data_IF_047424449643
#
_entry.id   IF_047424449643
#
_cell.length_a   1.000
_cell.length_b   1.000
_cell.length_c   1.000
_cell.angle_alpha   90.00
_cell.angle_beta   90.00
_cell.angle_gamma   90.00
#
_symmetry.space_group_name_H-M   'P 1'
#
loop_
_entity.id
_entity.type
_entity.pdbx_description
1 polymer ?
#
# COMPACT_ATOMS: atom_id res chain seq x y z
N UNK A 1 -16.97 8.79 14.96
CA UNK A 1 -16.79 10.64 14.17
C UNK A 1 -16.39 9.93 12.80
N UNK A 2 -16.79 9.62 11.35
CA UNK A 2 -16.80 9.50 10.43
C UNK A 2 -15.66 10.55 10.15
N UNK A 3 -14.26 10.35 9.69
CA UNK A 3 -13.24 11.32 9.24
C UNK A 3 -13.50 11.92 7.84
N UNK A 4 -14.57 11.18 7.00
CA UNK A 4 -14.95 11.50 5.92
C UNK A 4 -16.27 11.59 5.29
N UNK A 5 -16.91 13.07 4.68
CA UNK A 5 -18.30 12.99 4.80
C UNK A 5 -18.70 12.27 3.78
N UNK A 6 -19.65 11.56 4.13
CA UNK A 6 -20.76 10.58 3.06
C UNK A 6 -20.97 11.65 2.19
N UNK A 7 -20.96 10.91 0.45
CA UNK A 7 -21.44 11.74 -0.85
C UNK A 7 -20.61 13.00 -0.90
N UNK A 8 -19.39 12.73 -1.26
CA UNK A 8 -19.06 13.80 -2.50
C UNK A 8 -18.96 13.53 -3.23
N UNK A 9 -19.79 14.12 -4.45
CA UNK A 9 -20.45 14.25 -5.78
C UNK A 9 -18.84 14.90 -6.01
N UNK A 10 -18.66 14.06 -7.67
CA UNK A 10 -16.82 14.11 -8.14
C UNK A 10 -17.53 15.40 -8.64
N UNK A 11 -15.97 16.13 -7.83
CA UNK A 11 -15.93 17.52 -8.34
C UNK A 11 -14.83 17.41 -9.21
N UNK A 12 -14.93 17.81 -10.22
CA UNK A 12 -13.66 18.19 -11.24
C UNK A 12 -12.17 18.62 -10.62
N UNK A 13 -11.72 17.88 -9.79
CA UNK A 13 -9.73 18.56 -9.16
C UNK A 13 -9.58 19.18 -10.48
N UNK A 14 -8.70 20.06 -10.25
CA UNK A 14 -8.11 21.06 -11.60
C UNK A 14 -6.87 20.02 -12.18
N UNK A 15 -7.01 19.16 -13.50
CA UNK A 15 -5.94 18.46 -13.88
C UNK A 15 -4.89 18.91 -13.77
N UNK A 16 -4.03 19.89 -14.11
CA UNK A 16 -2.79 20.77 -13.94
C UNK A 16 -2.31 20.82 -12.56
N UNK A 17 -2.98 20.63 -11.12
CA UNK A 17 -2.11 20.10 -9.84
C UNK A 17 -1.85 18.82 -10.13
N UNK A 18 -2.88 17.81 -10.43
CA UNK A 18 -2.60 16.56 -10.38
C UNK A 18 -1.27 16.45 -11.54
N UNK A 19 -1.50 16.81 -12.27
CA UNK A 19 -0.48 16.59 -13.28
C UNK A 19 1.30 17.25 -12.97
N UNK A 20 1.31 18.58 -11.94
CA UNK A 20 2.30 18.71 -11.84
C UNK A 20 2.78 17.94 -10.72
N UNK A 21 1.70 17.53 -9.78
CA UNK A 21 2.47 16.37 -8.56
C UNK A 21 2.74 15.44 -9.28
N UNK A 22 2.24 14.78 -10.08
CA UNK A 22 3.02 13.57 -10.90
C UNK A 22 4.12 13.96 -11.46
N UNK A 23 4.60 14.97 -12.46
CA UNK A 23 5.32 15.37 -13.17
C UNK A 23 6.69 16.01 -12.10
N UNK A 24 6.38 16.25 -10.97
CA UNK A 24 7.41 17.40 -10.03
C UNK A 24 8.23 15.48 -9.52
N UNK A 25 7.25 14.84 -8.84
CA UNK A 25 7.59 13.80 -7.82
C UNK A 25 8.99 13.01 -8.98
N UNK A 26 10.16 13.05 -8.07
CA UNK A 26 11.72 11.92 -8.26
C UNK A 26 11.68 11.19 -7.67
N UNK A 27 12.69 10.56 -7.59
CA UNK A 27 12.99 9.12 -6.61
C UNK A 27 14.69 10.03 -6.23
N UNK A 28 14.32 10.84 -5.31
CA UNK A 28 15.49 11.30 -4.47
C UNK A 28 16.14 10.42 -3.69
N UNK A 29 17.80 10.94 -3.98
CA UNK A 29 18.51 10.13 -2.66
C UNK A 29 19.05 10.49 -2.28
N UNK A 30 19.08 12.03 -2.03
CA UNK A 30 20.03 13.08 -0.85
C UNK A 30 19.12 13.68 -0.11
N UNK A 31 18.76 13.90 0.73
CA UNK A 31 18.01 14.46 1.44
C UNK A 31 18.41 15.10 2.56
N UNK A 32 18.25 16.39 3.38
CA UNK A 32 18.91 17.13 3.98
C UNK A 32 18.66 16.67 5.38
N UNK A 33 19.62 17.09 6.70
CA UNK A 33 18.61 16.74 7.67
C UNK A 33 17.52 17.53 8.58
N UNK A 34 16.94 17.88 7.78
CA UNK A 34 15.66 18.92 8.04
C UNK A 34 14.45 17.63 9.12
N UNK A 35 13.74 18.07 9.86
CA UNK A 35 12.54 16.70 10.29
C UNK A 35 11.57 17.05 9.45
N UNK A 36 10.87 16.22 8.99
CA UNK A 36 9.74 16.18 8.26
C UNK A 36 8.26 15.88 9.78
N UNK A 37 7.61 17.36 9.75
CA UNK A 37 6.36 17.36 11.04
C UNK A 37 5.33 16.18 11.27
N UNK A 38 5.67 15.64 12.39
CA UNK A 38 4.43 15.14 12.74
C UNK A 38 3.18 15.38 12.26
N UNK A 39 2.24 16.06 11.75
CA UNK A 39 1.01 16.24 10.99
C UNK A 39 1.13 16.02 9.67
N UNK A 40 2.43 16.70 8.83
CA UNK A 40 2.73 16.13 7.95
C UNK A 40 2.58 14.61 7.55
N UNK A 41 3.07 13.97 8.39
CA UNK A 41 3.21 12.70 8.13
C UNK A 41 1.86 11.95 8.50
N UNK A 42 0.96 12.43 9.63
CA UNK A 42 -0.18 12.10 9.74
C UNK A 42 -1.04 12.14 8.91
N UNK A 43 -1.14 13.28 8.10
CA UNK A 43 -1.95 13.26 6.64
C UNK A 43 -1.69 12.94 5.76
N UNK A 44 -0.57 12.65 5.07
CA UNK A 44 0.18 11.83 4.06
C UNK A 44 -0.50 10.28 4.74
N UNK A 45 -0.21 9.51 5.90
CA UNK A 45 -0.93 8.89 6.02
C UNK A 45 -2.47 8.20 5.83
N UNK A 46 -2.95 9.50 6.10
CA UNK A 46 -4.76 9.36 6.19
C UNK A 46 -4.90 9.54 4.54
N UNK A 47 -4.24 10.26 3.85
CA UNK A 47 -4.61 10.08 2.15
C UNK A 47 -4.31 9.13 1.68
N UNK A 48 -2.95 8.16 2.07
CA UNK A 48 -2.63 7.06 1.70
C UNK A 48 -3.37 5.70 1.96
N UNK A 49 -4.21 5.70 2.91
CA UNK A 49 -5.03 4.97 3.83
C UNK A 49 -6.91 4.82 2.67
N UNK A 50 -6.98 6.19 2.03
CA UNK A 50 -7.87 6.32 0.87
C UNK A 50 -7.61 5.34 -0.25
N UNK A 51 -7.11 4.66 -0.60
CA UNK A 51 -6.70 4.28 -1.26
C UNK A 51 -7.30 3.07 -1.56
N UNK A 52 -7.80 3.56 -2.95
CA UNK A 52 -8.68 1.55 -3.60
C UNK A 52 -8.53 0.54 -3.40
N UNK A 53 -8.78 -0.42 -2.98
CA UNK A 53 -8.32 -1.85 -2.75
C UNK A 53 -9.79 -3.05 -2.55
N UNK A 54 -9.53 -3.91 -3.38
CA UNK A 54 -10.67 -5.02 -3.13
C UNK A 54 -11.18 -5.02 -1.98
N UNK A 55 -12.78 -5.11 -2.11
CA UNK A 55 -13.50 -5.84 -0.66
C UNK A 55 -13.25 -4.17 -0.03
N UNK A 56 -12.98 -3.60 -0.07
CA UNK A 56 -12.34 -2.62 1.29
C UNK A 56 -11.43 -3.52 2.32
N UNK A 57 -10.42 -4.38 2.37
CA UNK A 57 -9.48 -5.16 3.23
C UNK A 57 -8.86 -4.85 3.47
N UNK A 58 -8.48 -3.70 3.56
CA UNK A 58 -7.09 -2.65 3.44
C UNK A 58 -5.55 -3.46 3.84
N UNK A 59 -5.67 -4.37 3.22
CA UNK A 59 -4.44 -5.21 3.35
C UNK A 59 -3.14 -4.77 3.42
N UNK A 60 -2.63 -3.64 4.06
CA UNK A 60 -1.43 -2.39 4.48
C UNK A 60 -1.42 -2.49 6.34
N UNK A 61 0.26 -2.23 6.08
CA UNK A 61 0.45 -1.40 7.49
C UNK A 61 1.23 -0.77 7.51
N UNK A 62 1.92 0.41 7.53
CA UNK A 62 2.94 1.00 7.99
C UNK A 62 3.87 0.96 9.34
N UNK A 63 5.00 1.02 9.21
CA UNK A 63 5.90 1.36 10.09
C UNK A 63 6.58 2.81 9.73
N UNK A 64 6.43 3.71 10.71
CA UNK A 64 6.90 4.88 10.89
C UNK A 64 8.13 5.35 11.21
N UNK A 65 9.88 5.47 10.88
CA UNK A 65 10.90 5.01 11.43
C UNK A 65 11.57 7.01 11.72
N UNK A 66 11.40 7.05 13.00
CA UNK A 66 12.54 8.16 13.35
C UNK A 66 13.37 7.88 13.82
N UNK A 67 13.17 7.23 14.90
CA UNK A 67 14.16 7.03 16.20
C UNK A 67 15.84 6.57 15.39
N UNK A 68 16.81 7.87 16.05
CA UNK A 68 18.14 7.91 14.82
C UNK A 68 19.02 6.33 14.92
N UNK A 69 18.57 5.88 16.18
CA UNK A 69 19.23 4.61 16.61
C UNK A 69 19.04 4.08 15.71
N UNK A 70 17.08 3.54 15.41
CA UNK A 70 16.73 2.65 14.56
C UNK A 70 17.21 3.02 12.85
N UNK A 71 17.38 3.94 12.67
CA UNK A 71 17.65 4.35 11.60
C UNK A 71 19.23 3.99 10.89
N UNK A 72 20.08 4.71 11.80
CA UNK A 72 21.38 3.85 12.41
C UNK A 72 21.83 2.17 11.65
N UNK A 73 20.75 1.56 12.61
CA UNK A 73 20.56 0.27 12.00
C UNK A 73 20.03 0.00 10.66
N UNK A 74 18.67 0.61 9.94
CA UNK A 74 18.10 0.28 9.05
C UNK A 74 19.30 0.60 7.86
N UNK A 75 20.35 1.34 7.85
CA UNK A 75 21.38 2.38 6.64
C UNK A 75 21.99 1.21 6.27
N UNK A 76 22.68 0.22 7.12
CA UNK A 76 23.35 -1.40 6.43
C UNK A 76 22.41 -2.40 5.78
N UNK A 77 21.02 -2.06 5.77
CA UNK A 77 20.10 -3.13 5.69
C UNK A 77 19.48 -2.81 4.14
N UNK A 78 19.81 -1.50 3.80
CA UNK A 78 19.51 -1.03 2.43
C UNK A 78 20.68 -1.27 1.71
N UNK A 79 20.24 -1.28 0.28
CA UNK A 79 21.41 -1.23 -1.19
C UNK A 79 21.48 0.30 -1.32
N UNK A 80 20.18 0.93 -1.42
CA UNK A 80 20.70 2.40 -1.60
C UNK A 80 21.00 3.50 -0.36
N UNK A 81 22.24 3.05 -0.28
CA UNK A 81 22.90 3.90 1.12
C UNK A 81 22.52 5.47 1.23
N UNK A 82 22.32 5.92 0.31
CA UNK A 82 22.39 7.89 0.52
C UNK A 82 20.80 7.92 0.63
N UNK A 83 20.25 6.92 0.16
CA UNK A 83 18.92 7.58 0.60
C UNK A 83 18.27 7.10 1.84
N UNK A 84 18.77 5.60 2.31
CA UNK A 84 18.79 5.19 4.16
C UNK A 84 18.49 6.30 4.54
N UNK A 85 19.60 7.53 4.44
CA UNK A 85 19.78 8.71 5.34
C UNK A 85 19.00 9.76 5.14
N UNK A 86 17.84 9.74 5.05
CA UNK A 86 17.17 10.05 5.25
C UNK A 86 16.37 10.42 6.55
N UNK A 87 15.89 11.58 7.08
CA UNK A 87 15.45 11.59 8.55
C UNK A 87 14.25 11.32 8.57
N UNK A 88 13.75 10.58 8.43
CA UNK A 88 12.18 9.50 7.98
C UNK A 88 12.35 8.60 7.19
N UNK A 89 12.55 7.17 7.80
CA UNK A 89 12.09 6.11 6.76
C UNK A 89 10.50 5.81 7.11
N UNK A 90 9.60 5.08 6.25
CA UNK A 90 8.69 4.35 6.21
C UNK A 90 8.28 2.87 5.22
N UNK A 91 8.28 1.92 6.43
CA UNK A 91 8.58 0.70 6.04
C UNK A 91 6.81 0.52 5.29
N UNK A 92 6.75 -0.04 4.22
CA UNK A 92 5.04 -0.12 3.76
C UNK A 92 5.02 -1.61 3.21
N UNK A 93 4.26 -2.17 4.31
CA UNK A 93 4.15 -3.82 4.33
C UNK A 93 2.87 -4.06 3.68
N UNK A 94 2.72 -5.07 3.17
CA UNK A 94 1.55 -5.64 2.66
C UNK A 94 1.03 -6.86 3.55
N UNK A 95 0.07 -7.17 3.65
CA UNK A 95 -1.04 -8.14 5.16
C UNK A 95 -2.21 -8.49 4.28
N UNK A 96 -1.17 -9.94 3.86
CA UNK A 96 -2.33 -11.05 3.29
C UNK A 96 -2.91 -11.56 4.50
N UNK A 97 -2.25 -11.87 5.79
CA UNK A 97 -2.90 -12.18 7.13
C UNK A 97 -4.44 -11.66 7.40
N UNK A 98 -4.43 -10.35 7.37
CA UNK A 98 -5.62 -9.43 7.97
C UNK A 98 -6.84 -9.60 7.68
N UNK A 99 -7.05 -9.91 6.45
CA UNK A 99 -8.36 -9.68 6.01
C UNK A 99 -9.66 -10.28 6.62
N UNK A 100 -9.44 -11.24 7.66
CA UNK A 100 -10.55 -11.31 8.44
C UNK A 100 -10.95 -10.54 9.57
N UNK A 101 -9.57 -10.17 9.95
CA UNK A 101 -9.61 -8.75 10.95
C UNK A 101 -10.77 -8.13 10.41
N UNK A 102 -9.97 -7.35 8.89
CA UNK A 102 -10.55 -6.61 8.12
C UNK A 102 -12.16 -6.64 8.15
N UNK A 103 -12.73 -7.64 7.53
CA UNK A 103 -14.50 -7.99 7.49
C UNK A 103 -15.16 -8.03 8.57
N UNK A 104 -14.47 -8.04 9.99
CA UNK A 104 -14.95 -8.02 11.29
C UNK A 104 -14.77 -6.40 11.19
N UNK A 105 -13.40 -5.87 11.06
CA UNK A 105 -13.74 -4.13 11.18
C UNK A 105 -14.84 -3.63 10.84
N UNK A 106 -14.89 -3.90 9.25
CA UNK A 106 -15.64 -3.09 8.26
C UNK A 106 -16.73 -2.93 8.81
N UNK A 107 -17.64 -4.19 9.58
CA UNK A 107 -18.72 -4.25 10.27
C UNK A 107 -18.34 -3.40 11.69
N UNK A 108 -17.85 -3.61 12.34
CA UNK A 108 -17.60 -3.02 13.80
C UNK A 108 -17.63 -1.04 13.44
N UNK A 109 -16.60 -0.71 12.30
CA UNK A 109 -16.61 0.77 12.04
C UNK A 109 -17.25 1.53 10.97
N UNK A 110 -18.31 0.48 10.56
CA UNK A 110 -19.65 0.98 9.99
C UNK A 110 -20.07 2.75 9.94
N UNK A 111 -20.02 3.63 9.44
CA UNK A 111 -20.22 4.91 9.60
C UNK A 111 -22.05 5.22 9.94
N UNK A 112 -23.00 4.58 9.31
CA UNK A 112 -24.09 4.51 10.07
C UNK A 112 -24.50 3.18 11.20
N UNK A 113 -25.74 3.59 11.70
CA UNK A 113 -26.20 2.99 12.91
C UNK A 113 -26.50 1.26 12.38
N UNK A 114 -26.58 1.44 11.54
CA UNK A 114 -27.18 -0.42 11.08
C UNK A 114 -26.41 -0.45 9.74
N UNK A 115 -25.78 -1.57 10.29
CA UNK A 115 -25.12 -2.33 8.97
C UNK A 115 -26.13 -3.23 7.82
N UNK A 116 -26.30 -2.61 6.64
CA UNK A 116 -27.31 -3.12 5.58
C UNK A 116 -27.03 -4.76 5.71
N UNK A 117 -27.86 -5.25 5.85
CA UNK A 117 -28.15 -7.06 6.07
C UNK A 117 -27.14 -7.70 4.43
N UNK A 118 -27.59 -7.00 3.28
CA UNK A 118 -26.51 -7.21 3.07
C UNK A 118 -24.84 -7.35 2.57
N UNK A 119 -24.45 -6.40 3.43
CA UNK A 119 -23.05 -5.58 3.76
C UNK A 119 -22.70 -6.89 4.39
N UNK A 120 -23.51 -7.00 5.55
CA UNK A 120 -23.52 -7.85 6.82
C UNK A 120 -23.34 -9.51 6.63
N UNK A 121 -24.23 -9.45 5.37
CA UNK A 121 -24.15 -11.15 4.72
C UNK A 121 -22.47 -10.97 3.91
N UNK A 122 -22.00 -10.43 3.46
CA UNK A 122 -20.92 -10.44 2.55
C UNK A 122 -19.86 -10.47 2.83
N UNK A 123 -19.33 -9.93 4.67
CA UNK A 123 -18.64 -9.89 5.04
C UNK A 123 -18.50 -10.80 5.88
N UNK A 124 -19.36 -11.69 6.12
CA UNK A 124 -19.81 -12.68 7.17
C UNK A 124 -19.61 -13.83 6.40
N UNK A 125 -19.71 -13.82 5.34
CA UNK A 125 -19.95 -14.94 4.32
C UNK A 125 -19.07 -15.45 3.29
N UNK A 126 -19.23 -14.64 2.09
CA UNK A 126 -18.91 -13.80 0.44
C UNK A 126 -17.20 -13.92 1.05
N UNK A 127 -17.00 -12.61 1.58
CA UNK A 127 -15.32 -12.81 1.49
C UNK A 127 -14.88 -13.37 2.35
N UNK A 128 -14.98 -14.17 3.64
CA UNK A 128 -14.58 -15.30 4.02
C UNK A 128 -14.48 -16.32 2.61
N UNK A 129 -15.19 -17.11 2.53
CA UNK A 129 -15.13 -17.58 1.20
C UNK A 129 -13.88 -17.53 0.56
N UNK A 130 -13.96 -16.18 0.14
CA UNK A 130 -13.04 -15.95 -0.99
C UNK A 130 -11.34 -15.92 -0.42
N UNK A 131 -11.13 -15.28 0.50
CA UNK A 131 -9.89 -15.03 0.95
C UNK A 131 -9.46 -16.27 1.87
N UNK A 132 -10.31 -17.38 2.36
CA UNK A 132 -9.95 -17.85 3.17
C UNK A 132 -9.24 -19.05 2.35
N UNK A 133 -8.02 -19.52 2.99
CA UNK A 133 -6.92 -20.70 2.03
C UNK A 133 -7.44 -22.10 3.05
N UNK A 134 -7.36 -21.87 3.85
CA UNK A 134 -7.49 -22.79 5.19
C UNK A 134 -6.23 -23.32 5.45
N UNK A 135 -5.71 -24.31 6.37
CA UNK A 135 -4.85 -24.79 6.96
C UNK A 135 -4.09 -25.53 5.75
N UNK A 136 -2.07 -25.18 5.51
CA UNK A 136 -1.82 -25.38 4.45
C UNK A 136 -2.05 -25.11 2.95
N UNK A 137 -3.38 -24.39 2.96
CA UNK A 137 -3.86 -23.88 1.61
C UNK A 137 -4.81 -25.05 0.98
N UNK A 138 -5.13 -25.81 1.78
CA UNK A 138 -6.31 -27.34 1.08
C UNK A 138 -7.42 -26.82 0.93
N UNK A 139 -8.26 -25.14 1.57
CA UNK A 139 -9.40 -25.15 1.04
C UNK A 139 -9.11 -24.10 0.34
N UNK A 140 -7.83 -23.52 -0.43
CA UNK A 140 -7.56 -23.00 -1.48
C UNK A 140 -7.65 -23.59 -2.54
N UNK A 141 -7.17 -25.27 -2.20
CA UNK A 141 -7.41 -26.11 -3.68
C UNK A 141 -8.44 -26.71 -3.63
N UNK A 142 -9.70 -27.18 -2.50
CA UNK A 142 -10.68 -27.35 -3.21
C UNK A 142 -11.37 -26.45 -3.69
N UNK A 143 -11.46 -25.18 -3.11
CA UNK A 143 -12.30 -24.27 -3.75
C UNK A 143 -11.82 -23.96 -5.18
N UNK A 144 -10.41 -23.76 -5.77
CA UNK A 144 -9.86 -24.12 -7.25
C UNK A 144 -10.52 -25.34 -7.74
N UNK A 145 -10.90 -25.93 -7.42
CA UNK A 145 -11.27 -27.16 -8.40
C UNK A 145 -13.40 -27.06 -8.37
N UNK A 146 -13.82 -26.88 -7.43
CA UNK A 146 -15.07 -26.16 -7.35
C UNK A 146 -15.52 -24.52 -8.27
N UNK A 147 -14.91 -24.31 -8.19
CA UNK A 147 -15.12 -22.88 -9.36
C UNK A 147 -14.70 -22.87 -10.78
N UNK A 148 -13.63 -23.98 -10.98
CA UNK A 148 -13.36 -24.41 -12.45
C UNK A 148 -14.75 -25.21 -12.99
N UNK A 149 -15.19 -25.66 -12.19
CA UNK A 149 -16.57 -26.48 -12.58
C UNK A 149 -17.73 -25.64 -12.73
N UNK A 150 -18.11 -24.58 -11.75
CA UNK A 150 -19.30 -23.74 -11.46
C UNK A 150 -18.96 -22.78 -12.66
N UNK A 151 -17.64 -21.89 -13.25
CA UNK A 151 -17.50 -21.64 -13.92
C UNK A 151 -18.00 -21.69 -15.32
N UNK A 152 -18.24 -22.92 -15.64
CA UNK A 152 -19.21 -23.45 -16.87
C UNK A 152 -19.83 -22.63 -17.06
N UNK A 153 -21.13 -22.64 -16.25
CA UNK A 153 -22.25 -22.11 -16.18
C UNK A 153 -22.25 -20.37 -15.78
N UNK A 154 -21.86 -20.35 -15.19
CA UNK A 154 -21.47 -18.47 -14.78
C UNK A 154 -20.07 -17.79 -14.48
N UNK A 155 -20.23 -16.88 -15.14
CA UNK A 155 -18.78 -15.88 -14.84
C UNK A 155 -19.00 -16.16 -12.73
N UNK A 156 -17.44 -16.52 -12.71
CA UNK A 156 -17.07 -16.74 -11.51
C UNK A 156 -15.61 -15.73 -10.84
N UNK A 157 -15.48 -15.40 -9.70
CA UNK A 157 -13.82 -14.66 -9.45
C UNK A 157 -13.38 -16.12 -9.07
N UNK A 158 -12.22 -16.40 -9.60
CA UNK A 158 -11.59 -17.50 -9.50
C UNK A 158 -10.06 -17.38 -8.75
N UNK A 159 -10.10 -16.02 -8.22
CA UNK A 159 -8.62 -15.75 -7.13
C UNK A 159 -9.12 -14.84 -6.18
N UNK A 160 -8.44 -14.95 -5.16
CA UNK A 160 -7.65 -15.74 -5.06
C UNK A 160 -8.01 -17.09 -4.20
N UNK A 161 -6.91 -18.25 -4.55
CA UNK A 161 -7.30 -19.19 -4.30
C UNK A 161 -6.52 -19.83 -3.77
N UNK A 162 -5.02 -19.73 -3.94
CA UNK A 162 -3.36 -19.48 -2.98
C UNK A 162 -3.08 -18.78 -2.29
N UNK A 163 -1.92 -19.29 -1.48
CA UNK A 163 -1.60 -18.38 -0.71
C UNK A 163 -0.27 -17.38 -1.42
N UNK A 164 0.51 -18.11 -2.66
CA UNK A 164 0.88 -16.94 -3.86
C UNK A 164 -0.15 -15.66 -3.36
N UNK A 165 -1.52 -16.17 -4.84
CA UNK A 165 -2.59 -15.32 -5.07
C UNK A 165 -2.94 -13.99 -4.32
N UNK A 166 -2.88 -14.60 -2.67
CA UNK A 166 -3.07 -13.71 -1.79
C UNK A 166 -2.14 -12.28 -1.24
N UNK A 167 -0.73 -13.22 -1.69
CA UNK A 167 0.48 -11.84 -1.53
C UNK A 167 0.45 -11.12 -2.72
N UNK A 168 0.02 -11.72 -4.62
CA UNK A 168 -0.49 -10.70 -5.45
C UNK A 168 -1.68 -9.62 -4.89
N UNK A 169 -2.53 -10.03 -4.03
CA UNK A 169 -3.83 -9.14 -3.91
C UNK A 169 -3.37 -8.66 -2.86
N UNK A 170 -2.52 -8.80 -1.95
CA UNK A 170 -2.30 -7.80 -0.96
C UNK A 170 -0.82 -6.69 -1.36
N UNK A 171 0.18 -6.96 -2.01
CA UNK A 171 0.79 -6.12 -2.97
C UNK A 171 0.30 -5.54 -3.61
N UNK A 172 -0.68 -5.81 -4.71
CA UNK A 172 -1.20 -4.48 -5.53
C UNK A 172 -1.82 -3.43 -4.79
N UNK A 173 -2.87 -4.06 -3.65
CA UNK A 173 -3.20 -3.03 -2.87
C UNK A 173 -3.05 -1.68 -1.88
N UNK A 174 -1.67 -2.47 -1.89
CA UNK A 174 -0.14 -1.88 -0.72
C UNK A 174 0.46 -1.14 -1.81
N UNK A 175 0.58 -1.32 -2.79
CA UNK A 175 1.10 -0.67 -3.86
C UNK A 175 0.39 0.87 -4.31
N UNK A 176 -0.77 0.77 -4.18
CA UNK A 176 -2.01 2.06 -4.55
C UNK A 176 -1.81 2.93 -3.29
N UNK A 177 -1.38 2.44 -2.32
CA UNK A 177 -1.22 3.17 -1.07
C UNK A 177 -0.30 3.97 -0.68
N UNK A 178 0.88 3.00 -1.19
CA UNK A 178 2.46 3.70 -1.49
C UNK A 178 2.21 4.82 -2.05
N UNK A 179 1.72 5.09 -3.60
CA UNK A 179 1.68 5.79 -4.66
C UNK A 179 0.88 7.23 -3.65
N UNK A 180 -0.17 6.57 -3.10
CA UNK A 180 -1.11 7.97 -2.84
C UNK A 180 -0.26 8.60 -1.65
N UNK A 181 0.72 8.02 -0.71
CA UNK A 181 1.42 8.29 0.33
C UNK A 181 2.52 8.67 -0.61
N UNK A 182 3.17 8.63 -1.48
CA UNK A 182 4.62 9.66 -2.27
C UNK A 182 3.73 10.76 -2.69
N UNK A 183 2.36 11.19 -3.09
CA UNK A 183 2.15 11.75 -4.08
C UNK A 183 1.55 13.08 -2.49
N UNK A 184 1.24 12.26 -1.97
CA UNK A 184 0.48 13.48 -0.60
C UNK A 184 2.14 13.91 -0.42
N UNK A 185 2.92 13.34 0.46
CA UNK A 185 4.16 14.12 0.93
C UNK A 185 4.49 14.82 -0.54
N UNK A 186 4.59 14.57 -1.55
CA UNK A 186 5.50 15.65 -2.63
C UNK A 186 3.96 16.90 -2.29
N UNK A 187 3.06 16.57 -2.50
CA UNK A 187 1.93 17.77 -2.02
C UNK A 187 2.39 18.94 -0.97
N UNK A 188 2.91 18.31 0.33
CA UNK A 188 3.73 19.15 0.99
C UNK A 188 5.35 19.48 0.88
N UNK A 189 5.57 19.84 -0.38
CA UNK A 189 7.09 20.01 -0.45
C UNK A 189 7.89 19.04 -0.40
N UNK A 190 7.60 17.38 -0.06
CA UNK A 190 8.53 16.78 1.16
C UNK A 190 9.04 15.74 0.03
N UNK A 191 10.18 15.43 -0.38
CA UNK A 191 10.48 14.16 -1.57
C UNK A 191 10.74 12.95 -1.15
N UNK A 192 10.32 12.09 -1.61
CA UNK A 192 10.31 11.00 -1.52
C UNK A 192 11.25 9.73 -2.50
N UNK A 193 11.93 8.52 -2.02
CA UNK A 193 12.62 7.61 -2.88
C UNK A 193 12.17 6.00 -2.00
N UNK A 194 11.40 5.26 -2.87
CA UNK A 194 10.76 4.23 -2.83
C UNK A 194 11.93 3.56 -3.34
N UNK A 195 12.19 2.11 -2.34
CA UNK A 195 13.71 1.34 -2.35
C UNK A 195 12.58 -0.09 -2.24
N UNK A 196 13.04 -0.57 -2.77
CA UNK A 196 13.09 -2.13 -2.79
C UNK A 196 14.27 -3.07 -2.98
N UNK A 197 15.27 -2.82 -2.84
CA UNK A 197 16.45 -3.08 -2.68
C UNK A 197 16.93 -3.09 -1.42
N UNK A 198 16.53 -4.01 -0.05
CA UNK A 198 17.17 -4.59 1.18
C UNK A 198 17.25 -6.08 1.34
N UNK A 199 18.08 -6.01 2.37
CA UNK A 199 18.10 -7.28 2.99
C UNK A 199 16.91 -7.68 3.68
N UNK A 200 15.79 -8.34 3.17
CA UNK A 200 14.30 -8.77 3.72
C UNK A 200 14.60 -9.19 5.01
N UNK A 201 15.33 -10.24 5.56
CA UNK A 201 15.73 -11.18 6.77
C UNK A 201 16.30 -10.35 7.94
N UNK A 202 17.19 -8.98 7.52
CA UNK A 202 17.72 -8.13 8.59
C UNK A 202 16.67 -6.98 8.30
N UNK A 203 15.88 -6.99 7.73
CA UNK A 203 15.05 -5.85 8.19
C UNK A 203 13.82 -6.04 8.58
N UNK A 204 13.23 -7.35 8.31
CA UNK A 204 12.28 -8.53 9.26
C UNK A 204 13.20 -8.13 11.07
N UNK A 205 14.41 -8.71 11.28
CA UNK A 205 14.55 -8.73 12.31
C UNK A 205 14.79 -7.28 12.79
N UNK A 206 15.51 -6.18 12.15
CA UNK A 206 15.49 -5.02 12.85
C UNK A 206 14.41 -4.00 13.00
N UNK A 207 13.07 -4.36 12.50
CA UNK A 207 11.80 -3.71 12.59
C UNK A 207 10.92 -4.85 12.99
N UNK A 208 11.30 -5.73 13.75
CA UNK A 208 10.42 -6.54 13.98
C UNK A 208 8.82 -7.01 13.40
N UNK A 209 9.37 -6.92 11.86
CA UNK A 209 8.08 -7.44 11.18
C UNK A 209 7.32 -8.86 11.18
N UNK A 210 6.16 -8.84 11.60
CA UNK A 210 5.62 -9.99 11.43
C UNK A 210 5.49 -11.42 10.53
N UNK A 211 5.67 -12.55 10.50
CA UNK A 211 6.02 -13.58 8.99
C UNK A 211 4.87 -13.52 8.33
N UNK A 212 4.14 -13.14 8.54
CA UNK A 212 2.90 -12.74 7.60
C UNK A 212 2.40 -11.80 6.69
N UNK A 213 3.52 -10.48 7.27
CA UNK A 213 3.57 -9.70 6.32
C UNK A 213 4.56 -9.46 5.51
N UNK A 214 4.44 -8.83 4.06
CA UNK A 214 5.37 -8.78 3.29
C UNK A 214 6.48 -7.28 3.38
N UNK A 215 7.36 -6.72 3.58
CA UNK A 215 7.52 -5.68 3.43
C UNK A 215 7.94 -5.58 1.75
N UNK A 216 7.21 -4.70 1.46
CA UNK A 216 7.34 -4.43 -0.21
C UNK A 216 8.31 -2.78 -0.81
N UNK A 217 8.36 -2.02 0.25
CA UNK A 217 9.60 -1.02 -0.12
C UNK A 217 9.93 -0.62 1.41
N UNK A 218 10.70 0.58 1.21
CA UNK A 218 11.28 1.32 1.95
C UNK A 218 10.90 2.86 1.42
N UNK A 219 10.27 3.36 2.30
CA UNK A 219 9.82 4.83 1.72
C UNK A 219 11.11 5.82 2.40
N UNK A 220 11.79 6.56 1.62
CA UNK A 220 12.82 7.43 2.36
C UNK A 220 11.79 8.87 2.12
N UNK A 221 12.12 9.51 3.36
CA UNK A 221 11.63 10.89 3.22
C UNK A 221 11.96 11.94 3.99
N UNK A 222 11.74 13.35 3.16
CA UNK A 222 12.76 14.32 3.63
C UNK A 222 12.69 14.98 2.74
N UNK A 223 13.23 16.75 2.86
CA UNK A 223 13.68 17.89 2.38
C UNK A 223 14.57 17.34 1.22
N UNK A 224 14.39 18.03 -0.27
CA UNK A 224 15.05 17.27 -1.25
C UNK A 224 16.41 17.79 -1.31
N UNK A 225 17.92 17.33 -1.38
CA UNK A 225 19.19 17.92 -1.32
C UNK A 225 19.19 18.26 -2.60
N UNK A 226 20.32 19.20 -3.19
CA UNK A 226 20.25 20.13 -4.23
C UNK A 226 20.58 18.90 -5.24
N UNK A 227 21.21 17.62 -5.00
CA UNK A 227 22.16 16.65 -5.66
C UNK A 227 21.08 15.83 -5.49
N UNK A 228 20.60 15.82 -5.22
CA UNK A 228 19.03 14.14 -4.78
C UNK A 228 18.65 13.84 -5.61
N UNK A 229 18.83 13.89 -7.03
CA UNK A 229 18.09 13.65 -8.09
C UNK A 229 19.22 13.25 -8.88
N UNK A 230 19.84 12.22 -9.39
CA UNK A 230 20.80 11.84 -10.17
C UNK A 230 20.95 11.76 -11.48
N UNK A 231 19.50 11.48 -12.20
CA UNK A 231 19.47 11.29 -13.83
C UNK A 231 18.06 11.90 -14.04
N UNK A 232 18.31 12.45 -15.45
CA UNK A 232 17.05 12.78 -15.85
C UNK A 232 15.86 11.93 -15.96
N UNK A 233 14.25 11.95 -15.89
CA UNK A 233 13.75 11.27 -16.56
C UNK A 233 13.55 10.71 -17.56
N UNK A 234 13.35 9.64 -17.48
CA UNK A 234 13.05 8.48 -18.75
C UNK A 234 11.71 7.33 -18.51
N UNK A 235 10.96 8.32 -20.14
CA UNK A 235 9.59 7.10 -19.77
C UNK A 235 9.71 6.76 -21.55
N UNK A 236 9.20 5.63 -21.70
CA UNK A 236 9.06 4.46 -22.82
C UNK A 236 7.83 5.83 -23.75
N UNK A 237 7.40 5.80 -25.12
CA UNK A 237 6.70 6.21 -25.22
C UNK A 237 5.01 5.37 -25.19
N UNK A 238 3.97 6.37 -25.26
CA UNK A 238 3.30 5.64 -24.32
C UNK A 238 2.06 4.57 -25.20
N UNK A 239 2.91 4.59 -26.64
CA UNK A 239 2.27 3.57 -27.93
C UNK A 239 3.03 1.90 -27.21
N UNK A 240 3.91 1.98 -26.30
CA UNK A 240 4.50 0.80 -26.17
C UNK A 240 3.54 0.17 -25.19
N UNK A 241 2.65 0.90 -24.59
CA UNK A 241 2.44 0.66 -23.13
C UNK A 241 0.61 0.70 -23.30
N UNK A 242 0.28 1.06 -24.34
CA UNK A 242 -1.45 1.16 -24.61
C UNK A 242 -1.79 0.30 -26.21
N UNK A 243 -2.73 -0.36 -26.10
CA UNK A 243 -3.48 -1.01 -27.49
C UNK A 243 -4.77 -0.22 -27.04
N UNK A 244 -5.06 0.36 -28.30
CA UNK A 244 -6.90 0.75 -28.26
C UNK A 244 -7.09 -0.36 -29.35
N UNK A 245 -8.17 -1.20 -28.61
CA UNK A 245 -9.05 -1.95 -29.01
C UNK A 245 -10.22 -1.32 -29.42
#
# INVERSE_FOLDING_TARGET
>A
MSLFPADTAISPATPAALRELIESRRAVRRFTAEAVPDDVVRDCLELAVLAPNSCNLQPWSFQVIRDPALLARLHPVCMSQNAAKAPLIIAVLARPDTWKQACQNIIDYWPEPEVPARIRSFYNKTAPFQYNQGPFGLFGLFKRQLLRVAAWRKPLMRAPNSQAQMRIWAVKSTALAAQNLMLAFQSHGYATCPMEGFDEVRLRKTLNIPRQALPIMLLAVGKQDEKGVYNPRLRFPLEQHVTWL
#
